data_IF_547253100875
#
_entry.id   IF_547253100875
#
_cell.length_a   1.000
_cell.length_b   1.000
_cell.length_c   1.000
_cell.angle_alpha   90.00
_cell.angle_beta   90.00
_cell.angle_gamma   90.00
#
_symmetry.space_group_name_H-M   'P 1'
#
loop_
_entity.id
_entity.type
_entity.pdbx_description
1 polymer ?
#
# COMPACT_ATOMS: atom_id res chain seq x y z
N UNK A 1 -19.26 -16.54 -21.30
CA UNK A 1 -19.38 -15.27 -21.65
C UNK A 1 -18.82 -13.96 -22.05
N UNK A 2 -19.33 -13.02 -22.39
CA UNK A 2 -18.70 -11.92 -22.86
C UNK A 2 -18.48 -10.89 -21.26
N UNK A 3 -16.99 -11.02 -21.19
CA UNK A 3 -16.87 -10.22 -20.29
C UNK A 3 -16.57 -8.68 -20.12
N UNK A 4 -16.54 -7.90 -21.31
CA UNK A 4 -16.51 -6.60 -21.37
C UNK A 4 -17.93 -6.26 -21.79
N UNK A 5 -18.07 -4.89 -21.44
CA UNK A 5 -19.32 -4.07 -21.13
C UNK A 5 -19.68 -2.74 -22.11
N UNK A 6 -20.46 -2.42 -22.94
CA UNK A 6 -20.00 -1.43 -23.68
C UNK A 6 -21.88 -1.09 -23.71
N UNK A 7 -21.49 0.62 -22.89
CA UNK A 7 -23.03 1.29 -23.14
C UNK A 7 -23.05 1.99 -23.89
N UNK A 8 -24.31 2.13 -24.89
CA UNK A 8 -24.83 3.41 -25.76
C UNK A 8 -24.94 4.38 -25.04
N UNK A 9 -24.19 5.92 -24.42
CA UNK A 9 -24.93 6.72 -23.83
C UNK A 9 -24.72 8.22 -25.00
N UNK A 10 -25.75 9.28 -24.50
CA UNK A 10 -26.14 10.57 -25.30
C UNK A 10 -25.46 11.69 -24.33
N UNK A 11 -24.64 12.77 -25.37
CA UNK A 11 -23.82 13.24 -24.34
C UNK A 11 -24.26 14.62 -25.30
N UNK A 12 -24.42 15.76 -24.84
CA UNK A 12 -24.41 17.68 -25.53
C UNK A 12 -22.82 18.00 -25.91
N UNK A 13 -22.64 18.37 -27.15
CA UNK A 13 -21.66 18.78 -26.96
C UNK A 13 -21.11 20.08 -26.28
N UNK A 14 -20.36 20.65 -25.64
CA UNK A 14 -20.24 22.02 -25.12
C UNK A 14 -19.61 23.05 -26.13
N UNK A 15 -19.08 22.66 -27.22
CA UNK A 15 -18.66 23.48 -28.56
C UNK A 15 -20.03 24.09 -28.84
N UNK A 16 -20.76 23.47 -29.62
CA UNK A 16 -21.83 23.58 -30.16
C UNK A 16 -23.53 23.25 -29.78
N UNK A 17 -23.58 22.04 -28.52
CA UNK A 17 -25.27 21.92 -27.96
C UNK A 17 -25.53 21.02 -28.75
N UNK A 18 -25.21 20.49 -29.52
CA UNK A 18 -25.78 19.54 -30.55
C UNK A 18 -25.46 18.05 -29.44
N UNK A 19 -26.54 17.31 -29.09
CA UNK A 19 -26.43 15.50 -28.89
C UNK A 19 -26.37 14.41 -30.02
N UNK A 20 -25.19 13.52 -29.19
CA UNK A 20 -24.16 12.87 -29.63
C UNK A 20 -24.80 11.50 -28.86
N UNK A 21 -24.52 10.22 -29.75
CA UNK A 21 -25.11 9.28 -29.23
C UNK A 21 -23.45 8.62 -29.62
N UNK A 22 -23.22 7.55 -28.38
CA UNK A 22 -21.97 7.04 -28.88
C UNK A 22 -21.44 5.29 -27.98
N UNK A 23 -21.21 4.55 -28.62
CA UNK A 23 -20.62 3.58 -27.25
C UNK A 23 -19.01 3.74 -26.81
N UNK A 24 -19.44 3.59 -25.52
CA UNK A 24 -18.49 3.95 -24.56
C UNK A 24 -18.64 2.69 -23.42
N UNK A 25 -16.61 2.59 -23.47
CA UNK A 25 -16.56 1.05 -22.23
C UNK A 25 -16.66 1.18 -21.16
N UNK A 26 -17.15 0.26 -20.10
CA UNK A 26 -17.35 0.89 -19.12
C UNK A 26 -16.41 -0.41 -18.49
N UNK A 27 -16.45 -2.23 -18.86
CA UNK A 27 -15.58 -3.23 -18.88
C UNK A 27 -14.59 -3.06 -19.91
N UNK A 28 -13.35 -3.33 -19.94
CA UNK A 28 -12.45 -3.76 -21.33
C UNK A 28 -11.62 -4.69 -20.69
N UNK A 29 -12.07 -5.91 -21.13
CA UNK A 29 -11.31 -7.37 -21.08
C UNK A 29 -9.81 -7.29 -22.09
N UNK A 30 -9.21 -7.48 -21.71
CA UNK A 30 -7.56 -7.03 -23.18
C UNK A 30 -7.84 -8.21 -24.06
N UNK A 31 -8.23 -9.70 -23.45
CA UNK A 31 -8.29 -10.83 -24.28
C UNK A 31 -9.35 -10.58 -25.64
N UNK A 32 -10.42 -10.31 -24.80
CA UNK A 32 -11.99 -10.33 -26.13
C UNK A 32 -11.42 -8.97 -26.95
N UNK A 33 -10.86 -7.86 -26.86
CA UNK A 33 -10.80 -6.64 -27.57
C UNK A 33 -9.81 -6.13 -27.28
N UNK A 34 -8.69 -6.54 -28.01
CA UNK A 34 -7.14 -6.19 -28.11
C UNK A 34 -7.18 -5.14 -28.61
N UNK A 35 -7.89 -4.51 -29.94
CA UNK A 35 -8.12 -3.50 -29.93
C UNK A 35 -7.78 -2.05 -29.63
N UNK A 36 -9.23 -2.65 -28.20
CA UNK A 36 -9.85 -1.60 -28.08
C UNK A 36 -8.36 -1.20 -26.76
N UNK A 37 -7.78 -2.52 -26.57
CA UNK A 37 -6.72 -1.89 -25.59
C UNK A 37 -5.78 -1.52 -26.19
N UNK A 38 -5.31 -1.48 -27.30
CA UNK A 38 -4.39 -0.29 -28.35
C UNK A 38 -4.95 0.83 -28.18
N UNK A 39 -5.87 1.26 -28.81
CA UNK A 39 -6.85 2.55 -28.32
C UNK A 39 -6.72 3.19 -26.53
N UNK A 40 -6.72 1.77 -25.70
CA UNK A 40 -6.56 2.44 -24.79
C UNK A 40 -5.04 3.08 -24.37
N UNK A 41 -3.76 2.37 -24.43
CA UNK A 41 -2.71 2.82 -24.70
C UNK A 41 -1.95 3.87 -25.19
N UNK A 42 -3.44 4.26 -26.03
CA UNK A 42 -2.86 5.73 -27.15
C UNK A 42 -3.72 7.09 -27.00
N UNK A 43 -4.64 6.50 -25.50
CA UNK A 43 -4.95 7.62 -24.52
C UNK A 43 -6.21 8.02 -26.40
N UNK A 44 -6.79 7.12 -26.77
CA UNK A 44 -7.87 7.19 -27.48
C UNK A 44 -9.35 6.36 -27.47
N UNK A 45 -9.35 5.72 -26.35
CA UNK A 45 -10.38 4.95 -26.13
C UNK A 45 -11.54 5.96 -25.12
N UNK A 46 -12.35 5.55 -25.03
CA UNK A 46 -13.58 6.54 -24.77
C UNK A 46 -13.71 8.05 -25.02
N UNK A 47 -13.07 8.55 -26.01
CA UNK A 47 -12.46 9.82 -26.47
C UNK A 47 -13.95 10.09 -27.73
N UNK A 48 -14.76 11.11 -27.03
CA UNK A 48 -15.45 11.83 -28.16
C UNK A 48 -15.61 12.75 -28.94
N UNK A 49 -16.04 12.66 -30.55
CA UNK A 49 -15.55 13.54 -31.34
C UNK A 49 -16.88 13.70 -32.08
N UNK A 50 -17.05 15.30 -32.04
CA UNK A 50 -18.32 15.74 -32.33
C UNK A 50 -18.21 15.84 -34.25
N UNK A 51 -19.16 14.95 -34.75
CA UNK A 51 -19.16 14.83 -35.97
C UNK A 51 -19.95 16.20 -36.54
N UNK A 52 -20.35 17.86 -35.75
CA UNK A 52 -20.77 18.80 -36.32
C UNK A 52 -19.29 19.97 -36.17
N UNK A 53 -19.15 20.00 -35.47
CA UNK A 53 -17.63 20.90 -34.46
C UNK A 53 -16.61 20.28 -34.45
N UNK A 54 -16.07 18.91 -34.65
CA UNK A 54 -14.82 18.51 -34.49
C UNK A 54 -14.37 18.48 -32.90
N UNK A 55 -14.98 19.00 -32.00
CA UNK A 55 -14.32 19.01 -30.87
C UNK A 55 -14.14 18.19 -30.14
N UNK A 56 -13.19 17.51 -29.73
CA UNK A 56 -12.89 16.39 -29.10
C UNK A 56 -12.73 16.25 -27.37
N UNK A 57 -13.40 15.45 -26.57
CA UNK A 57 -13.21 15.39 -25.12
C UNK A 57 -12.93 14.23 -24.55
N UNK A 58 -12.70 13.84 -23.56
CA UNK A 58 -13.06 12.74 -22.80
C UNK A 58 -14.25 12.29 -22.02
N UNK A 59 -14.51 10.97 -22.21
CA UNK A 59 -15.85 10.47 -21.52
C UNK A 59 -15.46 10.85 -20.33
N UNK A 60 -16.55 11.27 -19.47
CA UNK A 60 -17.00 11.22 -18.02
C UNK A 60 -17.36 9.84 -17.40
N UNK A 61 -16.73 9.12 -17.77
CA UNK A 61 -17.41 7.78 -17.45
C UNK A 61 -15.73 6.70 -16.85
N UNK A 62 -16.45 6.17 -15.82
CA UNK A 62 -15.68 5.29 -15.25
C UNK A 62 -15.43 4.10 -16.37
N UNK A 63 -13.62 3.57 -15.75
CA UNK A 63 -13.09 2.04 -16.64
C UNK A 63 -12.97 1.00 -16.11
N UNK A 64 -13.27 -0.13 -15.83
CA UNK A 64 -12.45 -1.47 -15.52
C UNK A 64 -11.65 -2.27 -17.19
N UNK A 65 -10.59 -2.67 -16.64
CA UNK A 65 -9.67 -3.16 -17.24
C UNK A 65 -9.11 -4.33 -16.30
N UNK A 66 -9.26 -5.54 -17.31
CA UNK A 66 -8.88 -6.78 -16.83
C UNK A 66 -8.20 -7.43 -17.82
N UNK A 67 -7.34 -8.04 -16.99
CA UNK A 67 -6.23 -9.02 -17.97
C UNK A 67 -5.61 -10.50 -17.63
N UNK A 68 -6.25 -11.61 -18.22
CA UNK A 68 -5.27 -12.82 -17.35
C UNK A 68 -4.33 -12.60 -17.92
N UNK A 69 -3.00 -12.62 -18.49
CA UNK A 69 -1.94 -12.72 -18.84
C UNK A 69 -1.35 -11.95 -17.76
N UNK A 70 -1.81 -10.53 -17.55
CA UNK A 70 -1.43 -9.66 -16.61
C UNK A 70 -1.59 -9.96 -15.05
N UNK A 71 -2.71 -10.48 -14.67
CA UNK A 71 -3.46 -10.56 -13.56
C UNK A 71 -3.90 -9.89 -12.84
N UNK A 72 -4.13 -8.48 -13.57
CA UNK A 72 -4.54 -7.75 -13.33
C UNK A 72 -6.17 -6.83 -13.55
N UNK A 73 -7.04 -6.68 -12.41
CA UNK A 73 -7.84 -5.84 -12.62
C UNK A 73 -7.88 -4.12 -11.70
N UNK A 74 -7.44 -3.22 -12.86
CA UNK A 74 -7.21 -1.34 -12.71
C UNK A 74 -8.68 -0.47 -13.16
N UNK A 75 -9.12 -0.09 -12.19
CA UNK A 75 -9.83 0.74 -12.37
C UNK A 75 -9.01 2.53 -12.77
N UNK A 76 -9.83 3.15 -13.46
CA UNK A 76 -9.89 4.45 -14.04
C UNK A 76 -11.29 5.22 -13.50
N UNK A 77 -10.65 6.07 -12.58
CA UNK A 77 -11.71 7.36 -11.65
C UNK A 77 -11.81 7.90 -12.72
N UNK A 78 -13.04 9.02 -12.53
CA UNK A 78 -13.60 9.66 -13.40
C UNK A 78 -12.84 11.42 -12.59
N UNK A 79 -12.18 12.03 -13.47
CA UNK A 79 -11.48 13.24 -12.41
C UNK A 79 -12.92 14.58 -11.89
N UNK A 80 -12.44 14.76 -11.18
CA UNK A 80 -13.34 15.49 -10.38
C UNK A 80 -14.41 15.04 -9.48
N UNK A 81 -14.97 13.60 -9.33
CA UNK A 81 -15.66 12.96 -8.68
C UNK A 81 -15.57 12.69 -7.14
N UNK A 82 -16.01 13.07 -6.19
CA UNK A 82 -15.82 12.79 -4.75
C UNK A 82 -15.59 11.09 -4.46
N UNK A 83 -14.76 10.89 -3.90
CA UNK A 83 -13.92 9.40 -3.37
C UNK A 83 -14.82 8.14 -3.65
N UNK A 84 -16.40 8.48 -2.30
CA UNK A 84 -17.28 7.52 -2.07
C UNK A 84 -18.17 7.36 -3.12
N UNK A 85 -18.00 8.44 -4.60
CA UNK A 85 -18.97 8.36 -5.63
C UNK A 85 -18.18 7.52 -6.44
N UNK A 86 -16.96 7.16 -6.58
CA UNK A 86 -15.92 6.41 -7.31
C UNK A 86 -15.66 4.85 -7.25
N UNK A 87 -15.92 4.94 -5.27
CA UNK A 87 -15.63 3.97 -4.78
C UNK A 87 -17.20 2.72 -5.21
N UNK A 88 -18.03 3.38 -4.85
CA UNK A 88 -19.68 2.59 -5.44
C UNK A 88 -19.18 2.46 -6.70
N UNK A 89 -18.53 3.23 -7.56
CA UNK A 89 -18.67 2.52 -8.89
C UNK A 89 -17.99 1.58 -9.46
N UNK A 90 -16.86 1.63 -8.61
CA UNK A 90 -15.66 0.39 -8.57
C UNK A 90 -15.76 -1.05 -8.55
N UNK A 91 -16.69 -0.90 -6.91
CA UNK A 91 -17.55 -1.71 -6.54
C UNK A 91 -18.25 -2.44 -7.84
N UNK A 92 -19.54 -1.60 -8.31
CA UNK A 92 -20.06 -2.02 -8.96
C UNK A 92 -20.00 -2.89 -10.30
N UNK A 93 -18.87 -2.00 -10.45
CA UNK A 93 -18.01 -2.58 -12.29
C UNK A 93 -17.51 -4.00 -11.80
N UNK A 94 -16.64 -3.95 -10.86
CA UNK A 94 -16.22 -5.27 -10.15
C UNK A 94 -17.13 -6.15 -10.15
N UNK A 95 -18.22 -5.97 -9.23
CA UNK A 95 -19.19 -7.42 -9.12
C UNK A 95 -19.93 -7.75 -10.72
N UNK A 96 -19.97 -7.05 -11.37
CA UNK A 96 -20.29 -7.11 -12.60
C UNK A 96 -18.95 -8.10 -13.53
N UNK A 97 -18.07 -7.72 -13.54
CA UNK A 97 -16.65 -8.23 -14.06
C UNK A 97 -16.48 -9.85 -13.53
N UNK A 98 -16.47 -9.96 -12.02
CA UNK A 98 -16.55 -11.13 -11.20
C UNK A 98 -18.09 -11.78 -11.66
N UNK A 99 -18.88 -11.32 -11.75
CA UNK A 99 -20.59 -12.07 -12.13
C UNK A 99 -19.89 -12.66 -13.13
N UNK A 100 -19.46 -12.03 -14.46
CA UNK A 100 -19.16 -12.44 -15.66
C UNK A 100 -18.30 -13.45 -16.44
N UNK A 101 -17.58 -13.64 -15.25
CA UNK A 101 -15.76 -14.59 -15.29
C UNK A 101 -16.64 -15.94 -14.18
N UNK A 102 -16.64 -17.43 -14.92
CA UNK A 102 -17.40 -18.44 -14.29
C UNK A 102 -16.28 -18.89 -13.16
N UNK A 103 -17.20 -19.11 -12.55
CA UNK A 103 -16.94 -19.70 -10.86
C UNK A 103 -15.12 -20.34 -10.94
N UNK A 104 -15.29 -21.38 -11.93
CA UNK A 104 -13.53 -22.01 -12.39
C UNK A 104 -12.65 -21.37 -12.78
N UNK A 105 -12.92 -20.32 -13.62
CA UNK A 105 -11.96 -18.95 -13.66
C UNK A 105 -11.96 -18.38 -13.67
N UNK A 106 -12.03 -18.26 -12.02
CA UNK A 106 -12.05 -16.78 -11.13
C UNK A 106 -10.74 -17.60 -10.34
N UNK A 107 -10.11 -16.50 -10.83
CA UNK A 107 -8.44 -16.59 -9.83
C UNK A 107 -8.04 -15.56 -8.38
N UNK A 108 -7.11 -15.23 -7.81
CA UNK A 108 -7.35 -14.46 -6.59
C UNK A 108 -7.36 -12.94 -6.77
N UNK A 109 -6.40 -13.20 -7.82
CA UNK A 109 -5.59 -11.55 -8.78
C UNK A 109 -6.94 -10.25 -8.78
N UNK A 110 -8.66 -11.53 -8.89
CA UNK A 110 -9.58 -10.53 -9.28
C UNK A 110 -10.22 -9.81 -8.07
N UNK A 111 -9.73 -9.98 -7.04
CA UNK A 111 -10.12 -9.92 -5.66
C UNK A 111 -8.68 -8.59 -5.83
N UNK A 112 -7.61 -8.43 -6.27
CA UNK A 112 -7.00 -6.95 -5.97
C UNK A 112 -7.35 -6.08 -7.25
N UNK A 113 -8.01 -5.41 -7.01
CA UNK A 113 -7.79 -3.81 -7.61
C UNK A 113 -7.14 -2.91 -7.30
N UNK A 114 -6.56 -2.25 -8.58
CA UNK A 114 -5.70 -0.91 -9.13
C UNK A 114 -6.51 -0.12 -9.05
N UNK A 115 -6.48 0.95 -8.62
CA UNK A 115 -6.88 2.21 -8.59
C UNK A 115 -5.90 3.46 -9.82
N UNK A 116 -6.74 3.38 -10.85
CA UNK A 116 -5.56 4.93 -11.55
C UNK A 116 -6.40 6.18 -11.66
N UNK A 117 -5.48 7.63 -11.38
CA UNK A 117 -6.60 8.64 -11.52
C UNK A 117 -7.38 9.19 -12.62
N UNK A 118 -7.14 8.35 -13.54
CA UNK A 118 -8.11 8.13 -14.96
C UNK A 118 -7.53 7.25 -15.73
N UNK A 119 -8.11 7.36 -17.21
CA UNK A 119 -8.36 6.75 -18.31
C UNK A 119 -6.85 6.70 -18.83
N UNK A 120 -5.88 7.81 -18.48
CA UNK A 120 -4.41 8.20 -19.09
C UNK A 120 -3.85 7.34 -17.73
N UNK A 121 -3.77 7.81 -16.75
CA UNK A 121 -3.09 7.17 -15.62
C UNK A 121 -3.06 5.46 -15.59
N UNK A 122 -4.28 5.06 -16.13
CA UNK A 122 -5.02 3.71 -16.47
C UNK A 122 -3.62 3.01 -17.88
N UNK A 123 -3.72 4.02 -18.73
CA UNK A 123 -2.56 3.63 -19.61
C UNK A 123 -0.94 3.89 -19.13
N UNK A 124 -0.85 4.36 -18.26
CA UNK A 124 0.95 4.85 -17.58
C UNK A 124 0.64 3.60 -17.19
N UNK A 125 -0.13 2.66 -16.61
CA UNK A 125 0.32 2.03 -15.87
C UNK A 125 0.32 0.45 -15.93
N UNK A 126 -0.67 0.43 -17.30
CA UNK A 126 -0.41 -0.15 -18.54
C UNK A 126 1.27 -0.87 -19.10
N UNK A 127 1.48 0.42 -19.55
CA UNK A 127 2.84 0.62 -20.06
C UNK A 127 4.15 0.03 -18.97
N UNK A 128 3.76 0.31 -17.41
CA UNK A 128 4.65 -0.16 -16.82
C UNK A 128 4.88 -1.45 -16.15
N UNK A 129 3.69 -1.98 -16.10
CA UNK A 129 3.43 -3.73 -16.06
C UNK A 129 4.23 -4.37 -17.48
N UNK A 130 3.79 -3.81 -18.46
CA UNK A 130 4.02 -4.67 -19.55
C UNK A 130 6.12 -4.33 -19.30
N UNK A 131 6.35 -3.48 -19.00
CA UNK A 131 7.83 -2.94 -18.56
C UNK A 131 8.60 -4.27 -18.20
N UNK A 132 7.54 -4.43 -16.84
CA UNK A 132 7.54 -5.69 -16.04
C UNK A 132 8.03 -6.74 -16.80
N UNK A 133 7.17 -7.25 -17.15
CA UNK A 133 7.33 -8.87 -18.05
C UNK A 133 8.00 -8.45 -19.03
N UNK A 134 8.49 -7.75 -19.38
CA UNK A 134 9.68 -7.76 -20.42
C UNK A 134 11.00 -8.08 -20.07
N UNK A 135 11.06 -6.91 -19.04
CA UNK A 135 12.39 -7.10 -17.82
C UNK A 135 12.69 -8.86 -17.56
N UNK A 136 11.35 -9.08 -17.07
CA UNK A 136 11.61 -10.67 -16.45
C UNK A 136 11.83 -11.82 -17.83
N UNK A 137 11.62 -11.23 -18.73
CA UNK A 137 11.90 -12.69 -19.92
C UNK A 137 13.39 -12.24 -20.81
N UNK A 138 13.49 -10.80 -20.21
CA UNK A 138 15.34 -10.67 -21.14
C UNK A 138 16.44 -10.91 -19.71
N UNK A 139 15.86 -10.75 -18.76
CA UNK A 139 16.82 -11.77 -17.60
C UNK A 139 16.56 -13.20 -17.22
N UNK A 140 15.71 -14.28 -18.17
CA UNK A 140 15.69 -15.67 -18.42
C UNK A 140 16.96 -15.50 -19.61
N UNK A 141 16.89 -14.87 -20.65
CA UNK A 141 17.67 -15.01 -21.75
C UNK A 141 18.95 -14.34 -21.85
N UNK A 142 19.99 -14.67 -21.09
CA UNK A 142 21.55 -14.19 -21.14
C UNK A 142 22.29 -15.44 -22.04
N UNK A 143 22.56 -14.61 -22.99
CA UNK A 143 23.34 -15.77 -23.69
C UNK A 143 24.14 -16.83 -23.65
N UNK A 144 24.20 -18.19 -22.97
CA UNK A 144 25.01 -19.18 -22.87
C UNK A 144 25.29 -19.32 -23.96
N UNK A 145 26.62 -19.12 -24.79
CA UNK A 145 26.94 -19.89 -25.51
C UNK A 145 27.53 -20.97 -25.45
N UNK A 146 27.01 -22.17 -26.96
CA UNK A 146 27.62 -23.25 -27.29
C UNK A 146 26.85 -23.57 -28.40
N UNK A 147 27.36 -23.96 -28.94
CA UNK A 147 26.90 -24.93 -30.69
C UNK A 147 25.86 -25.86 -30.40
N UNK A 148 24.73 -26.11 -31.07
CA UNK A 148 24.53 -27.70 -31.47
C UNK A 148 25.49 -28.38 -31.84
N UNK A 149 25.21 -29.42 -31.19
CA UNK A 149 24.65 -30.72 -32.43
C UNK A 149 23.69 -31.72 -31.15
N UNK A 150 22.65 -32.46 -31.93
CA UNK A 150 21.91 -33.48 -31.14
C UNK A 150 22.58 -34.68 -33.02
N UNK A 151 22.24 -35.79 -32.73
CA UNK A 151 21.78 -36.96 -32.19
C UNK A 151 22.90 -37.83 -31.86
N UNK A 152 22.43 -38.46 -30.95
CA UNK A 152 23.13 -39.64 -30.58
C UNK A 152 22.08 -40.69 -29.27
N UNK A 153 21.19 -41.47 -29.29
CA UNK A 153 20.76 -42.53 -28.74
C UNK A 153 21.43 -43.24 -27.45
N UNK A 154 20.69 -43.34 -26.54
CA UNK A 154 20.68 -44.89 -25.61
C UNK A 154 21.97 -45.04 -24.79
N UNK A 155 21.67 -45.20 -23.75
CA UNK A 155 22.07 -46.48 -22.33
C UNK A 155 23.12 -46.14 -21.50
N UNK A 156 22.51 -45.26 -20.29
CA UNK A 156 22.73 -46.17 -18.81
C UNK A 156 21.59 -45.77 -18.23
N UNK A 157 20.29 -46.38 -17.88
CA UNK A 157 19.85 -47.27 -16.91
C UNK A 157 20.47 -46.76 -15.65
N UNK A 158 18.83 -46.46 -14.65
CA UNK A 158 19.12 -47.02 -13.18
C UNK A 158 19.14 -46.17 -12.24
N UNK A 159 18.63 -45.56 -12.16
CA UNK A 159 17.64 -45.28 -10.36
C UNK A 159 16.94 -43.43 -10.26
N UNK A 160 15.98 -43.69 -11.19
CA UNK A 160 14.86 -42.42 -11.18
C UNK A 160 13.10 -42.76 -11.25
N UNK A 161 12.99 -44.05 -10.90
CA UNK A 161 11.64 -44.72 -10.48
C UNK A 161 11.40 -44.38 -9.28
N UNK A 162 10.96 -43.27 -8.05
CA UNK A 162 10.14 -43.18 -7.87
C UNK A 162 9.33 -41.61 -6.81
N UNK A 163 8.92 -41.03 -7.62
CA UNK A 163 8.24 -40.06 -7.36
C UNK A 163 7.20 -39.45 -8.31
N UNK A 164 6.39 -40.35 -8.95
CA UNK A 164 5.41 -40.55 -9.39
C UNK A 164 4.17 -39.89 -9.34
N UNK A 165 3.56 -38.94 -9.49
CA UNK A 165 2.19 -38.55 -9.22
C UNK A 165 0.76 -38.60 -8.12
N UNK A 166 1.55 -37.69 -7.00
CA UNK A 166 0.53 -37.51 -5.97
C UNK A 166 -0.93 -37.17 -6.57
N UNK A 167 -1.30 -38.89 -6.07
CA UNK A 167 -2.89 -38.91 -6.38
C UNK A 167 -3.50 -37.94 -5.30
N UNK A 168 -4.49 -36.50 -5.78
CA UNK A 168 -4.82 -35.94 -4.97
C UNK A 168 -5.73 -36.53 -3.57
N UNK A 169 -6.81 -37.55 -4.21
CA UNK A 169 -7.54 -38.23 -3.31
C UNK A 169 -6.86 -39.20 -2.01
N UNK A 170 -5.32 -39.49 -2.19
CA UNK A 170 -4.72 -39.60 -1.06
C UNK A 170 -3.79 -38.75 -0.11
N UNK A 171 -3.95 -37.24 -0.24
CA UNK A 171 -3.45 -35.91 -0.27
C UNK A 171 -4.28 -35.71 0.82
N UNK A 172 -5.59 -35.57 0.50
CA UNK A 172 -7.04 -34.96 1.15
C UNK A 172 -7.23 -36.13 2.25
N UNK A 173 -7.17 -37.97 1.84
CA UNK A 173 -7.44 -38.31 3.03
C UNK A 173 -6.46 -38.35 4.05
N UNK A 174 -5.58 -37.74 4.11
CA UNK A 174 -4.35 -37.70 4.88
C UNK A 174 -4.48 -36.50 5.82
N UNK A 175 -4.89 -35.66 5.21
CA UNK A 175 -5.26 -34.40 5.68
C UNK A 175 -6.51 -34.10 6.71
N UNK A 176 -7.59 -35.21 6.30
CA UNK A 176 -9.14 -35.24 6.88
C UNK A 176 -8.49 -36.50 8.12
N UNK A 177 -7.58 -37.11 8.09
CA UNK A 177 -7.11 -38.15 8.81
C UNK A 177 -5.91 -37.38 10.23
N UNK A 178 -5.45 -36.25 9.64
CA UNK A 178 -4.66 -35.60 10.70
C UNK A 178 -5.53 -34.42 11.31
N UNK A 179 -6.45 -33.64 10.61
CA UNK A 179 -7.55 -33.06 11.17
C UNK A 179 -8.55 -33.78 12.38
N UNK A 180 -8.46 -35.20 12.50
CA UNK A 180 -9.26 -35.90 13.31
C UNK A 180 -8.34 -36.68 14.46
N UNK A 181 -7.25 -36.27 14.29
CA UNK A 181 -6.26 -36.84 15.44
C UNK A 181 -5.89 -35.95 17.03
N UNK A 182 -6.58 -36.03 17.92
CA UNK A 182 -6.13 -35.64 18.80
C UNK A 182 -5.32 -35.76 19.67
N UNK A 183 -4.20 -36.16 19.51
CA UNK A 183 -3.01 -36.73 20.36
C UNK A 183 -1.42 -36.76 19.48
N UNK A 184 -0.63 -36.15 20.11
CA UNK A 184 0.51 -36.02 19.51
C UNK A 184 1.13 -37.39 18.67
N UNK A 185 0.61 -38.90 19.50
CA UNK A 185 1.31 -39.78 19.47
C UNK A 185 0.47 -40.11 18.10
N UNK A 186 -0.79 -39.97 17.71
CA UNK A 186 -1.45 -40.83 16.83
C UNK A 186 -0.88 -39.54 15.18
N UNK A 187 -0.70 -38.37 15.87
CA UNK A 187 -0.28 -37.25 14.75
C UNK A 187 1.16 -38.07 13.88
N UNK A 188 1.90 -38.06 14.73
CA UNK A 188 3.20 -39.25 14.77
C UNK A 188 2.94 -40.72 13.78
N UNK A 189 2.28 -41.00 14.31
CA UNK A 189 1.65 -42.40 13.40
C UNK A 189 0.98 -42.33 11.54
N UNK A 190 0.32 -41.12 12.13
CA UNK A 190 -0.71 -40.58 10.54
C UNK A 190 0.61 -40.04 9.59
N UNK A 191 1.33 -39.56 9.77
CA UNK A 191 2.75 -39.22 9.05
C UNK A 191 3.59 -40.12 8.81
N UNK A 192 3.72 -40.63 9.67
CA UNK A 192 4.71 -42.16 9.13
C UNK A 192 3.67 -42.54 7.92
N UNK A 193 2.42 -42.74 7.99
CA UNK A 193 1.57 -43.81 7.25
C UNK A 193 1.49 -42.67 5.88
N UNK A 194 1.55 -41.54 5.95
CA UNK A 194 1.44 -41.17 4.97
C UNK A 194 2.83 -40.10 4.64
N UNK A 195 3.92 -40.27 4.22
CA UNK A 195 4.95 -39.98 3.89
C UNK A 195 4.35 -38.23 2.94
N UNK A 196 3.72 -38.62 1.92
CA UNK A 196 3.06 -37.44 1.64
C UNK A 196 3.03 -35.66 2.35
N UNK A 197 2.86 -35.89 3.87
CA UNK A 197 2.35 -35.00 4.50
C UNK A 197 3.56 -33.68 4.61
N UNK A 198 4.68 -34.59 4.22
CA UNK A 198 5.97 -33.77 4.05
C UNK A 198 6.73 -33.36 3.22
N UNK A 199 5.39 -33.79 2.03
CA UNK A 199 6.16 -32.70 0.92
C UNK A 199 5.80 -31.28 0.83
N UNK A 200 6.47 -30.39 0.10
CA UNK A 200 6.30 -29.11 0.07
C UNK A 200 4.72 -28.82 -1.01
N UNK A 201 4.52 -30.30 -1.48
CA UNK A 201 3.06 -29.76 -2.13
C UNK A 201 1.92 -29.89 -1.24
N UNK A 202 2.05 -30.41 -0.23
CA UNK A 202 1.65 -30.30 1.26
C UNK A 202 0.93 -28.90 1.68
N UNK A 203 2.24 -28.30 1.45
CA UNK A 203 1.72 -26.87 2.52
C UNK A 203 0.85 -26.08 1.18
N UNK A 204 1.17 -26.08 0.22
CA UNK A 204 0.30 -25.52 -1.01
C UNK A 204 -0.98 -25.89 -1.16
N UNK A 205 -1.77 -27.30 -0.72
CA UNK A 205 -2.36 -27.70 -0.85
C UNK A 205 -3.56 -27.12 0.73
N UNK A 206 -2.80 -26.67 2.13
CA UNK A 206 -2.94 -26.71 3.38
C UNK A 206 -3.41 -25.41 3.21
N UNK A 207 -2.27 -24.02 2.25
CA UNK A 207 -2.46 -22.71 2.04
C UNK A 207 -4.07 -22.56 1.36
N UNK A 208 -4.49 -23.19 0.14
CA UNK A 208 -5.62 -23.50 -0.53
C UNK A 208 -6.59 -23.76 0.20
N UNK A 209 -6.52 -24.74 1.05
CA UNK A 209 -7.86 -24.89 2.12
C UNK A 209 -8.08 -23.69 3.41
N UNK A 210 -6.79 -23.24 3.33
CA UNK A 210 -7.09 -22.26 4.67
C UNK A 210 -7.59 -20.91 4.10
N UNK A 211 -7.35 -20.69 2.49
CA UNK A 211 -7.88 -19.37 1.92
C UNK A 211 -9.17 -19.74 1.45
N UNK A 212 -9.96 -20.99 1.68
CA UNK A 212 -11.29 -21.19 1.30
C UNK A 212 -11.80 -21.77 2.60
N UNK A 213 -11.47 -21.75 3.60
CA UNK A 213 -11.85 -21.80 4.99
C UNK A 213 -12.28 -20.09 5.26
N UNK A 214 -11.24 -19.39 5.23
CA UNK A 214 -11.17 -17.93 5.12
C UNK A 214 -12.53 -17.20 4.53
N UNK A 215 -12.94 -17.74 3.01
CA UNK A 215 -13.59 -17.52 2.48
C UNK A 215 -14.95 -17.67 2.70
N UNK A 216 -15.13 -18.52 3.40
CA UNK A 216 -16.30 -19.47 3.73
C UNK A 216 -16.45 -19.17 5.50
N UNK A 217 -15.88 -17.83 5.65
CA UNK A 217 -15.98 -17.69 7.22
C UNK A 217 -15.62 -18.45 8.46
N UNK A 218 -15.23 -19.75 7.98
CA UNK A 218 -15.15 -20.71 8.61
C UNK A 218 -13.46 -20.78 9.54
N UNK A 219 -13.83 -20.03 10.65
CA UNK A 219 -12.48 -19.36 11.33
C UNK A 219 -11.86 -20.54 11.87
N UNK A 220 -12.68 -21.16 12.43
CA UNK A 220 -11.83 -22.49 13.81
C UNK A 220 -11.34 -23.33 12.91
N UNK A 221 -11.57 -23.86 11.32
CA UNK A 221 -11.20 -24.77 10.38
C UNK A 221 -9.85 -24.03 9.88
N UNK A 222 -9.70 -22.88 9.80
CA UNK A 222 -8.92 -21.75 8.77
C UNK A 222 -7.53 -22.22 10.01
N UNK A 223 -7.88 -21.63 11.10
CA UNK A 223 -7.06 -21.72 12.82
C UNK A 223 -5.98 -22.91 12.47
N UNK A 224 -7.28 -24.23 12.61
CA UNK A 224 -6.47 -25.88 12.79
C UNK A 224 -5.36 -25.93 11.64
N UNK A 225 -6.01 -25.46 9.88
CA UNK A 225 -4.74 -26.29 9.58
C UNK A 225 -3.81 -24.97 8.80
N UNK A 226 -3.69 -23.94 9.73
CA UNK A 226 -2.49 -23.14 10.07
C UNK A 226 -1.68 -24.08 10.46
N UNK A 227 -2.27 -24.23 12.02
CA UNK A 227 -1.64 -24.51 13.23
C UNK A 227 -1.18 -26.46 12.24
N UNK A 228 -1.18 -27.20 12.47
CA UNK A 228 -1.06 -28.12 11.15
C UNK A 228 0.19 -27.60 10.19
N UNK A 229 -0.09 -26.70 9.33
CA UNK A 229 1.10 -26.59 8.38
C UNK A 229 2.20 -26.40 8.93
N UNK A 230 2.11 -25.29 10.27
CA UNK A 230 3.05 -24.99 11.09
C UNK A 230 3.78 -26.32 11.68
N UNK A 231 3.26 -27.33 12.25
CA UNK A 231 3.32 -28.50 12.81
C UNK A 231 4.43 -29.64 11.79
N UNK A 232 3.94 -29.51 10.70
CA UNK A 232 4.53 -30.46 9.73
C UNK A 232 5.70 -30.07 9.07
N UNK A 233 5.77 -28.42 9.49
CA UNK A 233 7.16 -28.00 9.03
C UNK A 233 8.12 -27.63 9.96
N UNK A 234 7.69 -27.92 11.37
CA UNK A 234 8.62 -28.03 12.61
C UNK A 234 9.23 -29.31 12.41
N UNK A 235 7.66 -30.79 12.31
CA UNK A 235 8.76 -32.16 12.26
C UNK A 235 9.51 -32.04 10.67
N UNK A 236 9.76 -31.30 9.94
CA UNK A 236 10.30 -31.59 8.46
C UNK A 236 11.85 -31.01 8.94
N UNK A 237 11.64 -29.88 9.68
CA UNK A 237 12.98 -29.35 10.46
C UNK A 237 13.65 -30.21 11.40
N UNK A 238 12.88 -30.71 12.35
CA UNK A 238 13.46 -31.80 13.31
C UNK A 238 14.06 -32.72 12.53
N UNK A 239 13.51 -33.39 11.26
CA UNK A 239 13.77 -34.31 10.92
C UNK A 239 15.19 -34.28 10.05
N UNK A 240 15.21 -32.88 10.11
CA UNK A 240 16.64 -32.35 9.06
C UNK A 240 18.17 -32.47 10.00
N UNK A 241 17.60 -32.06 11.36
CA UNK A 241 18.67 -32.01 12.87
C UNK A 241 19.01 -33.49 12.69
N UNK A 242 18.39 -34.60 12.79
CA UNK A 242 18.40 -36.28 13.18
C UNK A 242 19.54 -37.11 11.62
N UNK A 243 19.12 -36.68 10.63
CA UNK A 243 19.85 -36.77 9.24
C UNK A 243 20.94 -36.23 9.19
N UNK A 244 21.89 -36.31 9.75
CA UNK A 244 23.44 -36.00 9.14
C UNK A 244 24.18 -37.48 9.95
N UNK A 245 24.38 -37.81 9.49
CA UNK A 245 25.48 -39.09 10.28
C UNK A 245 26.56 -39.38 9.50
N UNK A 246 27.84 -39.56 9.91
CA UNK A 246 28.42 -39.39 11.32
C UNK A 246 29.35 -38.75 11.53
N UNK A 247 29.61 -37.82 12.61
CA UNK A 247 31.08 -37.01 13.65
C UNK A 247 31.47 -38.41 13.55
N UNK A 248 32.95 -38.87 13.71
CA UNK A 248 33.72 -38.90 14.54
C UNK A 248 34.20 -38.65 15.66
N UNK A 249 34.37 -39.17 16.54
CA UNK A 249 34.90 -38.53 17.82
C UNK A 249 35.97 -37.81 18.12
N UNK A 250 35.86 -36.20 18.82
CA UNK A 250 36.82 -36.03 19.37
C UNK A 250 36.31 -35.31 20.89
N UNK A 251 36.48 -35.71 22.17
CA UNK A 251 36.32 -36.04 23.39
C UNK A 251 36.35 -34.31 23.60
N UNK A 252 35.84 -34.07 25.07
CA UNK A 252 35.55 -33.10 26.20
C UNK A 252 36.03 -32.28 26.64
N UNK A 253 36.68 -31.19 26.85
CA UNK A 253 37.78 -30.54 28.18
C UNK A 253 36.66 -29.04 28.49
N UNK A 254 36.26 -29.32 29.32
CA UNK A 254 36.14 -28.56 31.10
C UNK A 254 35.95 -26.85 30.64
N UNK A 255 34.60 -26.78 31.40
CA UNK A 255 34.69 -24.80 31.95
C UNK A 255 35.92 -24.66 32.80
N UNK A 256 35.91 -23.08 33.22
CA UNK A 256 35.50 -22.52 34.33
C UNK A 256 35.55 -21.29 34.21
N UNK A 257 34.56 -20.15 34.69
CA UNK A 257 34.45 -19.24 35.07
C UNK A 257 35.29 -18.42 35.78
N UNK A 258 35.59 -16.51 35.23
CA UNK A 258 36.20 -15.75 36.43
C UNK A 258 35.70 -14.05 35.47
N UNK A 259 35.12 -13.90 36.87
CA UNK A 259 34.37 -12.54 37.03
C UNK A 259 35.43 -11.45 36.62
N UNK A 260 34.53 -9.60 37.08
CA UNK A 260 35.50 -8.57 37.17
C UNK A 260 35.93 -7.71 36.01
N UNK A 261 35.36 -6.72 35.65
CA UNK A 261 35.01 -5.04 36.47
C UNK A 261 36.31 -4.39 35.16
N UNK A 262 36.11 -3.33 34.67
CA UNK A 262 35.73 -1.93 34.60
C UNK A 262 37.33 -1.88 33.75
N UNK A 263 37.22 -0.46 33.25
CA UNK A 263 36.69 0.66 32.35
C UNK A 263 37.60 1.41 31.42
N UNK A 264 36.71 2.34 30.57
CA UNK A 264 37.27 3.54 29.70
C UNK A 264 38.77 3.80 29.28
N UNK A 265 39.01 4.12 28.35
CA UNK A 265 39.83 5.10 27.46
C UNK A 265 39.24 4.85 26.00
N UNK A 266 38.88 6.57 25.95
CA UNK A 266 38.33 6.76 24.48
C UNK A 266 39.95 7.65 23.65
N UNK A 267 39.76 6.74 22.16
CA UNK A 267 39.65 8.58 21.41
C UNK A 267 40.42 7.72 19.84
N UNK A 268 40.25 8.55 18.60
CA UNK A 268 39.26 8.23 17.93
C UNK A 268 39.98 8.50 16.48
N UNK A 269 39.24 8.58 15.45
CA UNK A 269 39.33 8.69 13.74
C UNK A 269 39.35 7.14 12.71
N UNK A 270 38.42 6.66 12.35
CA UNK A 270 38.28 6.41 11.34
C UNK A 270 36.80 7.29 10.31
N UNK A 271 37.43 7.89 9.18
CA UNK A 271 36.33 8.39 8.20
C UNK A 271 35.10 8.15 7.98
N UNK A 272 34.15 8.76 8.10
CA UNK A 272 32.53 8.94 7.21
C UNK A 272 32.36 7.98 6.12
N UNK A 273 31.19 7.21 6.53
CA UNK A 273 30.10 6.97 5.87
C UNK A 273 29.51 8.19 6.11
N UNK A 274 28.20 8.55 4.91
CA UNK A 274 27.05 9.56 5.28
C UNK A 274 25.83 8.49 5.90
N UNK A 275 25.53 10.07 6.77
CA UNK A 275 24.51 9.61 7.67
C UNK A 275 22.99 8.27 7.13
N UNK A 276 23.35 7.94 7.51
CA UNK A 276 22.17 6.70 7.86
C UNK A 276 21.39 7.01 9.09
N UNK A 277 19.97 7.42 8.53
CA UNK A 277 19.16 8.31 9.81
C UNK A 277 18.96 7.10 10.68
N UNK A 278 19.73 7.04 11.87
CA UNK A 278 19.54 5.87 12.73
C UNK A 278 18.45 6.13 13.13
N UNK A 279 17.25 5.42 12.61
CA UNK A 279 15.93 5.47 13.79
C UNK A 279 15.92 5.00 15.20
N UNK A 280 15.20 5.82 15.94
CA UNK A 280 15.23 4.80 17.63
C UNK A 280 14.87 3.94 17.37
N UNK A 281 15.00 2.97 18.15
CA UNK A 281 14.56 1.27 18.25
C UNK A 281 13.06 1.67 19.16
N UNK A 282 12.38 0.85 18.62
CA UNK A 282 10.86 0.35 19.37
C UNK A 282 11.22 -0.44 20.11
N UNK A 283 11.12 0.27 21.71
CA UNK A 283 11.44 -1.10 22.57
C UNK A 283 10.23 -1.64 22.59
N UNK A 284 11.05 -3.34 22.58
CA UNK A 284 9.83 -4.41 22.72
C UNK A 284 8.84 -4.32 23.94
N UNK A 285 9.01 -3.62 24.90
CA UNK A 285 8.18 -3.18 25.97
C UNK A 285 6.80 -2.23 25.13
N UNK A 286 7.33 -0.94 24.77
CA UNK A 286 6.50 -0.42 23.73
C UNK A 286 5.47 -1.33 22.63
N UNK A 287 6.59 -2.11 21.98
CA UNK A 287 5.88 -2.82 21.09
C UNK A 287 4.72 -3.92 20.62
N UNK A 288 5.26 -4.56 22.46
CA UNK A 288 3.90 -5.71 23.15
C UNK A 288 2.47 -4.72 23.47
N UNK A 289 2.72 -3.80 23.97
CA UNK A 289 1.67 -2.63 24.43
C UNK A 289 1.16 -2.45 23.17
N UNK A 290 1.72 -2.04 22.13
CA UNK A 290 1.14 -1.30 20.89
C UNK A 290 -0.07 -2.62 20.49
N UNK A 291 0.43 -3.86 20.43
CA UNK A 291 0.17 -5.28 20.43
C UNK A 291 -1.11 -5.33 21.13
N UNK A 292 -1.10 -5.22 22.11
CA UNK A 292 -2.54 -5.62 23.42
C UNK A 292 -3.11 -4.66 22.71
N UNK A 293 -3.32 -3.13 22.31
CA UNK A 293 -4.61 -2.35 22.44
C UNK A 293 -5.63 -2.68 21.67
N UNK A 294 -6.61 -3.03 22.22
CA UNK A 294 -7.87 -3.68 21.33
C UNK A 294 -8.78 -2.61 21.15
N UNK A 295 -9.31 -1.21 21.81
CA UNK A 295 -10.00 -0.33 21.83
C UNK A 295 -9.37 1.32 21.67
N UNK A 296 -9.44 1.84 20.52
CA UNK A 296 -9.72 3.84 20.55
C UNK A 296 -9.05 4.26 21.33
N UNK A 297 -9.57 4.03 22.79
CA UNK A 297 -9.44 4.74 23.81
C UNK A 297 -7.89 4.34 24.39
N UNK A 298 -7.83 2.71 24.73
CA UNK A 298 -6.77 2.45 24.92
C UNK A 298 -5.27 2.91 24.37
N UNK A 299 -5.51 3.02 23.29
CA UNK A 299 -4.65 3.48 22.12
C UNK A 299 -4.04 4.86 22.41
N UNK A 300 -5.17 5.57 22.54
CA UNK A 300 -4.89 7.14 23.37
C UNK A 300 -4.05 7.33 24.59
N UNK A 301 -4.26 6.21 25.39
CA UNK A 301 -3.63 6.21 26.23
C UNK A 301 -2.25 5.94 26.44
N UNK A 302 -2.16 5.05 25.31
CA UNK A 302 -0.54 4.40 24.81
C UNK A 302 -0.33 5.58 24.21
N UNK A 303 -0.63 6.27 23.52
CA UNK A 303 -0.13 7.79 22.89
C UNK A 303 0.87 8.65 23.63
N UNK A 304 -0.31 8.93 25.00
CA UNK A 304 0.13 9.91 26.18
C UNK A 304 0.76 9.85 26.71
N UNK A 305 0.74 7.99 27.13
CA UNK A 305 1.98 7.22 27.90
C UNK A 305 3.38 7.56 27.10
N UNK A 306 3.21 7.55 25.94
CA UNK A 306 4.46 7.12 25.19
C UNK A 306 4.84 8.10 24.06
N UNK A 307 5.43 9.50 24.08
CA UNK A 307 5.91 10.51 23.29
C UNK A 307 6.41 10.23 22.37
N UNK A 308 7.04 9.17 22.13
CA UNK A 308 7.57 8.71 20.36
C UNK A 308 6.30 8.70 19.42
N UNK A 309 5.13 8.00 19.57
CA UNK A 309 3.99 7.97 18.78
C UNK A 309 3.43 9.37 18.62
N UNK A 310 3.68 10.35 19.53
CA UNK A 310 3.26 11.98 18.82
C UNK A 310 4.07 12.34 17.62
N UNK A 311 5.17 11.60 17.60
CA UNK A 311 6.47 12.12 16.24
C UNK A 311 6.09 11.32 15.06
N UNK A 312 6.35 12.31 13.98
CA UNK A 312 6.32 11.54 12.55
C UNK A 312 7.71 10.09 12.48
N UNK A 313 8.34 10.32 13.86
CA UNK A 313 9.45 9.18 13.65
C UNK A 313 9.48 7.39 13.64
N UNK A 314 8.22 7.87 14.24
CA UNK A 314 7.36 6.50 14.67
C UNK A 314 7.08 5.62 13.18
N UNK A 315 6.31 6.66 12.46
CA UNK A 315 5.68 5.62 11.44
C UNK A 315 6.86 5.05 10.22
N UNK A 316 7.79 5.68 10.14
CA UNK A 316 9.33 4.97 9.72
C UNK A 316 9.75 4.13 10.88
N UNK A 317 9.60 4.21 12.17
CA UNK A 317 9.95 3.02 12.58
C UNK A 317 9.34 1.57 12.57
N UNK A 318 7.73 2.12 12.78
CA UNK A 318 6.65 1.10 12.89
C UNK A 318 6.54 0.01 11.15
N UNK A 319 6.91 0.93 10.03
CA UNK A 319 7.06 0.93 8.76
C UNK A 319 8.24 -0.17 8.24
N UNK A 320 9.62 -0.26 9.04
CA UNK A 320 10.65 -0.51 8.93
C UNK A 320 10.04 -1.93 9.93
N UNK A 321 9.83 -2.30 10.87
CA UNK A 321 9.04 -3.57 11.47
C UNK A 321 7.93 -4.27 10.46
N UNK A 322 7.14 -3.80 10.27
CA UNK A 322 6.23 -4.49 9.26
C UNK A 322 7.11 -4.75 8.30
N UNK A 323 8.16 -4.39 7.58
CA UNK A 323 8.65 -4.71 6.19
C UNK A 323 9.72 -6.08 7.19
N UNK A 324 10.44 -6.07 8.47
CA UNK A 324 10.66 -6.96 8.55
C UNK A 324 10.02 -8.35 8.74
N UNK A 325 8.43 -8.07 9.71
CA UNK A 325 7.58 -9.12 9.75
C UNK A 325 6.90 -10.02 8.58
N UNK A 326 7.06 -9.27 7.47
CA UNK A 326 6.89 -9.87 6.14
C UNK A 326 8.21 -10.54 5.58
N UNK A 327 9.34 -9.66 5.98
CA UNK A 327 10.33 -10.51 5.68
C UNK A 327 10.80 -11.88 6.03
N UNK A 328 10.16 -12.12 7.57
CA UNK A 328 9.78 -13.41 8.32
C UNK A 328 8.31 -14.36 7.80
N UNK A 329 7.28 -13.62 6.83
CA UNK A 329 6.19 -14.58 6.37
C UNK A 329 5.50 -14.64 7.21
N UNK A 330 5.45 -13.49 8.17
CA UNK A 330 4.07 -13.38 9.18
C UNK A 330 3.28 -12.14 8.98
N UNK A 331 2.15 -12.33 7.75
CA UNK A 331 1.51 -11.52 6.64
C UNK A 331 0.62 -10.68 7.65
N UNK A 332 0.02 -11.42 8.73
CA UNK A 332 -1.11 -11.01 9.59
C UNK A 332 -0.97 -10.42 10.41
N UNK A 333 0.23 -10.50 10.89
CA UNK A 333 0.99 -9.97 12.23
C UNK A 333 1.31 -7.81 11.76
N UNK A 334 1.79 -8.37 9.84
CA UNK A 334 2.13 -7.55 9.36
C UNK A 334 1.13 -6.34 8.93
N UNK A 335 -0.45 -6.97 8.83
CA UNK A 335 -1.21 -6.54 8.57
C UNK A 335 -1.84 -5.41 9.77
N UNK A 336 -2.04 -6.14 10.65
CA UNK A 336 -2.24 -5.89 12.00
C UNK A 336 -1.09 -4.44 13.04
N UNK A 337 0.04 -4.61 12.57
CA UNK A 337 0.95 -3.52 12.69
C UNK A 337 0.15 -2.25 11.39
N UNK A 338 0.28 -2.20 10.31
CA UNK A 338 -0.22 -1.66 9.53
C UNK A 338 -1.19 -0.47 9.84
N UNK A 339 -2.46 -1.84 10.34
CA UNK A 339 -3.85 -1.15 10.82
C UNK A 339 -3.36 0.08 12.03
N UNK A 340 -2.54 -0.52 12.83
CA UNK A 340 -1.87 0.27 14.11
C UNK A 340 -1.64 1.01 13.88
N UNK A 341 -0.49 1.28 12.79
CA UNK A 341 0.21 2.43 12.14
C UNK A 341 -0.78 3.65 12.23
N UNK A 342 -1.62 3.35 11.31
CA UNK A 342 -2.74 3.96 10.75
C UNK A 342 -3.56 4.54 11.19
N UNK A 343 -4.37 3.64 12.67
CA UNK A 343 -4.86 4.25 13.91
C UNK A 343 -4.08 5.38 14.55
N UNK A 344 -2.38 4.96 14.93
CA UNK A 344 -1.93 6.03 15.25
C UNK A 344 -1.46 7.29 14.37
N UNK A 345 -1.68 7.72 12.73
CA UNK A 345 -1.36 8.80 12.12
C UNK A 345 -3.33 8.87 12.15
N UNK A 346 -4.02 8.63 12.36
CA UNK A 346 -5.25 9.24 12.42
C UNK A 346 -5.58 9.68 13.60
N UNK A 347 -4.82 9.37 14.51
CA UNK A 347 -5.05 10.06 16.10
C UNK A 347 -4.78 11.02 16.24
N UNK A 348 -3.13 11.28 15.57
CA UNK A 348 -2.12 12.24 15.50
C UNK A 348 -3.14 13.73 14.24
N UNK A 349 -3.30 13.06 13.56
CA UNK A 349 -4.47 14.24 12.25
C UNK A 349 -5.21 14.56 13.12
N UNK A 350 -6.28 13.84 14.28
CA UNK A 350 -7.37 14.71 14.91
C UNK A 350 -6.42 15.28 15.65
N UNK A 351 -6.00 15.22 16.38
CA UNK A 351 -5.29 16.19 17.52
C UNK A 351 -4.60 17.32 16.97
N UNK A 352 -3.85 17.45 15.38
CA UNK A 352 -3.72 18.14 14.70
C UNK A 352 -4.39 19.36 13.89
N UNK A 353 -5.62 18.64 13.98
CA UNK A 353 -6.26 19.32 13.50
C UNK A 353 -7.38 19.86 14.29
N UNK A 354 -7.85 19.59 15.76
CA UNK A 354 -7.84 20.58 17.02
C UNK A 354 -7.04 21.08 16.90
N UNK A 355 -5.27 21.46 16.98
CA UNK A 355 -4.43 22.60 16.64
C UNK A 355 -4.60 23.67 15.80
N UNK A 356 -5.02 22.87 14.85
CA UNK A 356 -4.59 23.78 13.81
C UNK A 356 -6.55 24.47 13.44
N UNK A 357 -7.35 23.86 14.40
CA UNK A 357 -8.61 24.89 14.68
C UNK A 357 -8.43 26.13 14.99
N UNK A 358 -7.63 26.17 16.09
CA UNK A 358 -6.93 26.83 17.57
C UNK A 358 -6.09 27.92 16.50
N UNK A 359 -5.48 27.44 15.98
CA UNK A 359 -4.09 28.27 15.17
C UNK A 359 -4.99 28.67 14.00
N UNK A 360 -5.73 28.02 13.18
CA UNK A 360 -7.07 28.83 12.00
C UNK A 360 -7.43 30.36 12.42
N UNK A 361 -8.05 29.87 13.95
CA UNK A 361 -8.99 30.82 14.71
C UNK A 361 -8.43 32.15 15.49
N UNK A 362 -7.16 31.80 15.44
CA UNK A 362 -5.77 32.65 15.72
C UNK A 362 -5.73 33.42 15.14
N UNK A 363 -5.36 32.90 13.47
CA UNK A 363 -4.64 33.49 12.20
C UNK A 363 -5.72 34.13 11.59
N UNK A 364 -6.59 33.96 11.72
CA UNK A 364 -8.47 34.74 11.31
C UNK A 364 -8.44 36.25 12.27
N UNK A 365 -7.97 36.03 13.61
CA UNK A 365 -8.30 37.04 14.47
C UNK A 365 -6.90 38.46 13.54
N UNK A 366 -5.04 37.48 13.44
CA UNK A 366 -4.22 38.24 13.41
C UNK A 366 -4.47 39.25 11.98
N UNK A 367 -4.80 38.21 11.14
CA UNK A 367 -5.44 38.96 9.83
C UNK A 367 -6.24 40.24 9.96
N UNK A 368 -7.02 40.01 10.85
CA UNK A 368 -8.43 41.01 10.72
C UNK A 368 -7.59 42.08 11.71
N UNK A 369 -6.93 42.09 12.53
CA UNK A 369 -6.14 42.86 13.43
C UNK A 369 -4.58 43.79 12.32
N UNK A 370 -4.30 42.79 11.41
CA UNK A 370 -3.60 43.60 10.26
C UNK A 370 -4.60 44.30 9.22
N UNK A 371 -5.92 44.00 9.31
CA UNK A 371 -6.83 44.60 8.27
C UNK A 371 -7.78 45.75 8.88
N UNK A 372 -7.72 46.02 9.99
CA UNK A 372 -8.28 46.56 10.58
C UNK A 372 -7.94 47.77 10.50
N UNK A 373 -9.14 49.21 9.88
CA UNK A 373 -8.95 50.17 9.95
C UNK A 373 -8.07 51.36 10.69
N UNK A 374 -7.13 52.15 10.40
CA UNK A 374 -6.39 52.94 11.13
C UNK A 374 -6.77 53.69 12.23
N UNK A 375 -6.98 53.72 13.41
CA UNK A 375 -7.53 54.36 14.25
C UNK A 375 -6.50 55.58 14.22
N UNK A 376 -7.71 56.62 14.68
CA UNK A 376 -6.83 57.67 14.51
C UNK A 376 -6.17 58.39 15.26
N UNK A 377 -5.58 57.65 16.36
CA UNK A 377 -4.64 57.96 17.30
C UNK A 377 -3.35 57.44 17.20
N UNK A 378 -3.25 56.48 16.31
CA UNK A 378 -1.72 55.74 16.24
C UNK A 378 -0.75 56.70 15.23
N UNK A 379 0.20 56.55 16.22
CA UNK A 379 1.76 57.40 15.60
C UNK A 379 2.31 56.24 14.28
N UNK A 380 1.67 57.31 13.35
CA UNK A 380 2.55 56.25 12.26
C UNK A 380 2.10 54.93 11.94
N UNK A 381 2.09 54.36 10.65
CA UNK A 381 1.09 53.53 10.02
C UNK A 381 2.31 51.98 10.52
N UNK A 382 3.64 52.62 10.55
CA UNK A 382 4.52 51.75 10.38
C UNK A 382 4.89 51.24 11.86
N UNK A 383 4.57 51.80 13.09
CA UNK A 383 4.57 51.64 14.09
C UNK A 383 3.25 50.87 14.76
N UNK A 384 2.28 51.27 14.52
CA UNK A 384 0.99 50.03 14.51
C UNK A 384 1.29 48.80 13.85
N UNK A 385 1.72 48.79 12.87
CA UNK A 385 2.16 47.47 11.81
C UNK A 385 3.13 46.47 12.95
N UNK A 386 4.05 46.98 13.50
CA UNK A 386 5.32 46.30 13.97
C UNK A 386 4.62 46.32 15.58
N UNK A 387 3.36 46.71 16.15
CA UNK A 387 2.75 46.33 17.21
C UNK A 387 2.04 45.12 16.96
N UNK A 388 1.29 45.12 15.68
CA UNK A 388 0.67 43.80 15.26
C UNK A 388 1.31 42.94 15.21
N UNK A 389 2.29 42.38 14.47
CA UNK A 389 3.33 41.28 14.47
C UNK A 389 4.07 41.19 15.45
N UNK A 390 4.05 41.93 16.68
CA UNK A 390 5.22 41.91 17.69
C UNK A 390 3.54 40.77 18.85
N UNK A 391 1.87 41.40 18.52
CA UNK A 391 1.46 40.97 19.23
C UNK A 391 0.85 39.77 18.66
N UNK A 392 0.80 39.02 17.09
CA UNK A 392 0.82 38.11 16.38
C UNK A 392 1.63 37.71 15.53
N UNK A 393 2.53 36.89 16.71
CA UNK A 393 3.75 36.26 15.69
C UNK A 393 2.98 35.18 14.21
N UNK A 394 1.99 34.81 14.60
CA UNK A 394 1.93 33.61 13.59
C UNK A 394 1.80 34.57 12.10
N UNK A 395 1.47 35.81 12.12
CA UNK A 395 1.56 36.69 10.73
C UNK A 395 2.72 36.97 10.23
N UNK A 396 3.56 36.15 10.54
CA UNK A 396 5.08 35.42 9.81
C UNK A 396 5.53 34.30 9.56
N UNK A 397 4.55 33.76 9.46
CA UNK A 397 4.60 32.25 8.60
C UNK A 397 3.92 31.88 7.20
N UNK A 398 4.26 30.98 6.81
CA UNK A 398 3.65 30.66 5.46
C UNK A 398 2.06 30.61 5.38
N UNK A 399 1.47 29.96 6.88
CA UNK A 399 -0.08 30.03 6.46
C UNK A 399 -0.49 31.61 6.45
N UNK A 400 -0.34 32.50 7.06
CA UNK A 400 -0.42 33.95 7.12
C UNK A 400 -0.14 34.22 5.80
N UNK A 401 0.84 34.12 5.12
CA UNK A 401 1.24 34.61 3.45
C UNK A 401 0.06 34.11 2.64
N UNK A 402 -0.54 32.82 2.58
CA UNK A 402 -1.15 31.88 1.63
C UNK A 402 -3.07 32.42 2.00
N UNK A 403 -2.90 32.89 3.19
CA UNK A 403 -4.14 34.03 3.92
C UNK A 403 -4.68 34.90 3.40
N UNK A 404 -3.61 35.60 3.44
CA UNK A 404 -3.62 37.26 2.76
C UNK A 404 -3.76 36.81 1.27
N UNK A 405 -3.33 36.15 0.96
CA UNK A 405 -3.55 36.25 -0.81
C UNK A 405 -5.22 35.47 -1.09
N UNK A 406 -5.16 34.53 -0.03
CA UNK A 406 -6.68 34.16 -0.66
C UNK A 406 -7.65 35.21 -0.41
N UNK A 407 -7.36 36.50 0.68
CA UNK A 407 -8.18 37.05 1.16
C UNK A 407 -7.76 38.36 -0.24
N UNK A 408 -7.08 38.27 -0.80
CA UNK A 408 -7.08 39.49 -2.04
C UNK A 408 -7.81 38.76 -3.03
N UNK A 409 -7.77 37.55 -3.49
CA UNK A 409 -8.25 36.75 -4.58
C UNK A 409 -10.30 36.82 -4.07
N UNK A 410 -10.48 36.76 -2.80
CA UNK A 410 -11.70 36.81 -2.24
C UNK A 410 -12.72 38.59 -2.56
N UNK A 411 -11.66 39.49 -2.17
CA UNK A 411 -11.88 40.21 -2.23
C UNK A 411 -11.97 41.24 -3.92
N UNK A 412 -11.16 40.48 -4.69
CA UNK A 412 -11.19 40.63 -6.39
C UNK A 412 -12.32 40.43 -6.64
N UNK A 413 -12.70 39.03 -6.33
CA UNK A 413 -13.95 38.43 -6.38
C UNK A 413 -15.62 39.32 -5.96
N UNK A 414 -15.16 39.91 -5.34
CA UNK A 414 -16.50 40.65 -4.57
C UNK A 414 -16.06 43.17 -4.87
N UNK A 415 -15.35 42.46 -6.39
CA UNK A 415 -15.00 44.38 -6.51
C UNK A 415 -14.31 45.09 -5.26
N UNK A 416 -13.90 44.14 -4.41
CA UNK A 416 -13.37 45.30 -3.53
C UNK A 416 -11.70 45.69 -3.63
N UNK A 417 -11.21 46.41 -5.08
CA UNK A 417 -9.53 46.44 -5.99
C UNK A 417 -9.01 47.37 -4.23
N UNK A 418 -9.02 47.94 -3.52
CA UNK A 418 -8.49 48.75 -2.53
C UNK A 418 -8.14 47.45 -1.34
N UNK A 419 -9.07 47.03 -0.76
CA UNK A 419 -8.69 45.54 0.14
C UNK A 419 -7.75 44.73 -0.32
N UNK A 420 -8.27 44.24 -1.97
CA UNK A 420 -7.15 43.52 -2.48
C UNK A 420 -5.86 43.56 -2.72
N UNK A 421 -5.64 45.11 -3.27
CA UNK A 421 -4.67 46.28 -2.80
C UNK A 421 -3.49 45.79 -1.86
N UNK A 422 -4.81 46.32 -1.21
CA UNK A 422 -3.89 46.04 0.46
C UNK A 422 -3.67 44.95 1.41
N UNK A 423 -3.90 43.60 1.03
CA UNK A 423 -3.84 42.55 1.37
C UNK A 423 -2.46 42.00 0.84
N UNK A 424 -2.24 42.46 -0.36
CA UNK A 424 -1.27 41.94 -1.27
C UNK A 424 -0.13 42.45 -0.78
N UNK A 425 -0.44 44.15 -0.08
CA UNK A 425 1.21 44.90 -0.02
C UNK A 425 1.32 44.26 1.69
N UNK A 426 0.63 43.89 2.35
CA UNK A 426 0.47 43.37 3.63
C UNK A 426 1.31 42.03 3.37
N UNK A 427 0.91 41.32 2.50
CA UNK A 427 1.67 39.72 2.20
C UNK A 427 3.17 40.42 1.93
N UNK A 428 3.10 41.14 1.36
CA UNK A 428 4.67 41.22 0.31
C UNK A 428 5.41 42.15 1.65
N UNK A 429 5.00 42.90 2.52
CA UNK A 429 5.95 43.29 3.56
C UNK A 429 6.30 42.59 4.56
N UNK A 430 5.41 41.55 4.92
CA UNK A 430 5.60 40.31 5.93
C UNK A 430 6.26 39.32 5.20
N UNK A 431 6.41 39.03 4.19
CA UNK A 431 7.52 38.68 3.81
C UNK A 431 8.87 39.57 3.34
N UNK A 432 8.82 40.26 3.37
CA UNK A 432 10.88 41.43 3.39
C UNK A 432 10.84 40.90 5.16
N UNK A 433 9.67 41.16 6.20
CA UNK A 433 10.30 41.37 7.39
C UNK A 433 10.80 39.62 7.56
N UNK A 434 9.81 39.05 6.96
CA UNK A 434 10.54 37.72 7.69
C UNK A 434 11.99 37.22 7.10
N UNK A 435 12.33 37.59 5.68
CA UNK A 435 13.39 37.69 5.27
C UNK A 435 14.58 38.61 6.00
N UNK A 436 14.27 39.52 6.52
CA UNK A 436 15.44 40.32 7.21
C UNK A 436 15.36 39.58 8.72
N UNK A 437 14.47 38.77 9.25
CA UNK A 437 15.04 38.20 10.15
C UNK A 437 15.32 36.75 10.66
N UNK A 438 15.45 36.31 9.15
CA UNK A 438 16.46 35.00 8.73
C UNK A 438 17.64 34.99 8.80
#
# INVERSE_FOLDING_TARGET
MTISYVEQRTWTCPSCGQNLSGDIWLILDAEEHPEAVTQLQQGHLNVIQCIHCHYRGVSDVPLLFHSRPMRAVIFAAVPGVPEHRWQEQARELHALLVGSIALEDRKAYLGDVQIAQDVAGMAHLLQKLARRTARTTDQEVAPATTDTPQPAAQQIASTAETFASVNPDMLMTAIEQLMTADTPEACHQIIQQYPVLLSPETDTALTELIGIAEAQYEHDVAVSLEQMRTELRNYRQGNRSTSSAPMGEVEPIQREPVATSNPIVHSPSELAAPDELMLPPLDETIYQALLQVQTSEELRQLIEAYPIFKTEAIDAVLRQKIEEVLIEGYEYLAQELEHRRELVLLLRQEAAGMASQGDSAELLRAIQALTASPDVTATSEDERMAQVIMDHPILLSDAAQQALWQLAAEARSHQDEQLAAYAIACRTMLHQVREEWA
#
